data_IF_423448154277
#
_entry.id   IF_423448154277
#
_cell.length_a   1.000
_cell.length_b   1.000
_cell.length_c   1.000
_cell.angle_alpha   90.00
_cell.angle_beta   90.00
_cell.angle_gamma   90.00
#
_symmetry.space_group_name_H-M   'P 1'
#
loop_
_entity.id
_entity.type
_entity.pdbx_description
1 polymer ?
#
# COMPACT_ATOMS: atom_id res chain seq x y z
N UNK A 1 -3.72 13.43 11.80
CA UNK A 1 -2.86 12.23 12.53
C UNK A 1 -3.91 11.10 12.46
N UNK A 2 -3.31 9.85 11.83
CA UNK A 2 -4.42 8.51 11.89
C UNK A 2 -4.87 8.29 13.43
N UNK A 3 -4.32 8.85 14.50
CA UNK A 3 -4.39 8.07 15.63
C UNK A 3 -4.94 8.87 16.59
N UNK A 4 -6.09 8.15 17.40
CA UNK A 4 -6.71 8.82 18.16
C UNK A 4 -6.36 9.91 19.04
N UNK A 5 -5.32 9.58 19.85
CA UNK A 5 -4.19 9.98 21.25
C UNK A 5 -3.65 11.08 20.43
N UNK A 6 -3.68 11.34 18.44
CA UNK A 6 -2.33 12.26 18.77
C UNK A 6 -1.01 12.01 18.68
N UNK A 7 -1.06 10.61 18.91
CA UNK A 7 1.00 10.03 19.86
C UNK A 7 0.92 8.60 18.60
N UNK A 8 1.77 8.33 18.33
CA UNK A 8 2.38 7.26 18.05
C UNK A 8 3.80 6.71 18.75
N UNK A 9 3.69 5.43 19.56
CA UNK A 9 4.98 5.17 19.94
C UNK A 9 6.48 4.60 18.95
N UNK A 10 7.06 5.24 19.01
CA UNK A 10 8.54 5.33 18.22
C UNK A 10 8.69 3.60 17.85
N UNK A 11 8.34 2.30 18.51
CA UNK A 11 8.30 0.80 17.77
C UNK A 11 7.59 1.00 16.75
N UNK A 12 6.36 1.94 16.35
CA UNK A 12 5.40 1.93 15.47
C UNK A 12 5.88 3.03 14.44
N UNK A 13 6.16 3.72 14.59
CA UNK A 13 7.20 4.41 13.44
C UNK A 13 8.43 4.18 12.93
N UNK A 14 9.22 3.47 13.86
CA UNK A 14 10.54 2.60 13.45
C UNK A 14 10.04 1.82 12.66
N UNK A 15 8.77 1.38 12.29
CA UNK A 15 8.68 0.14 11.78
C UNK A 15 8.39 0.64 9.99
N UNK A 16 7.71 2.29 9.94
CA UNK A 16 7.21 2.63 8.78
C UNK A 16 8.46 4.00 8.15
N UNK A 17 9.39 3.60 8.81
CA UNK A 17 11.04 4.93 8.74
C UNK A 17 11.24 4.67 7.39
N UNK A 18 11.20 3.51 7.22
CA UNK A 18 11.90 3.49 5.37
C UNK A 18 10.69 3.68 4.69
N UNK A 19 9.28 3.36 4.48
CA UNK A 19 8.15 3.40 3.83
C UNK A 19 7.79 5.27 3.62
N UNK A 20 7.74 6.05 5.00
CA UNK A 20 7.44 7.36 4.63
C UNK A 20 8.84 7.84 4.62
N UNK A 21 9.90 7.66 4.42
CA UNK A 21 11.05 8.14 3.78
C UNK A 21 11.74 9.32 4.92
N UNK A 22 11.85 8.34 6.02
CA UNK A 22 11.90 9.12 7.35
C UNK A 22 13.59 9.30 6.80
N UNK A 23 14.68 10.16 7.28
CA UNK A 23 16.16 9.94 7.55
C UNK A 23 16.34 8.98 8.99
N UNK A 24 17.83 8.85 8.83
CA UNK A 24 18.02 7.71 9.91
C UNK A 24 18.04 8.07 11.20
N UNK A 25 18.23 9.27 11.30
CA UNK A 25 18.67 10.39 12.48
C UNK A 25 17.49 10.84 12.51
N UNK A 26 16.43 11.00 12.15
CA UNK A 26 14.95 11.61 11.97
C UNK A 26 14.64 12.35 13.20
N UNK A 27 15.17 12.09 14.34
CA UNK A 27 14.56 12.25 15.70
C UNK A 27 15.80 13.75 16.24
N UNK A 28 16.89 13.08 15.74
CA UNK A 28 17.89 14.56 15.74
C UNK A 28 18.02 15.43 14.83
N UNK A 29 17.83 15.00 13.46
CA UNK A 29 17.97 15.66 12.24
C UNK A 29 16.76 16.29 12.14
N UNK A 30 15.39 15.73 11.62
CA UNK A 30 14.14 16.34 11.67
C UNK A 30 13.08 16.93 12.50
N UNK A 31 12.62 15.95 13.66
CA UNK A 31 12.07 16.55 14.80
C UNK A 31 12.39 17.89 15.73
N UNK A 32 13.83 18.59 15.61
CA UNK A 32 14.07 19.73 15.87
C UNK A 32 13.77 20.97 14.73
N UNK A 33 13.56 20.72 13.57
CA UNK A 33 12.94 21.87 13.37
C UNK A 33 11.68 21.60 12.73
N UNK A 34 11.13 20.76 13.55
CA UNK A 34 9.52 21.18 13.57
C UNK A 34 8.75 20.90 15.44
N UNK A 35 9.45 22.15 16.08
CA UNK A 35 8.74 21.46 17.61
C UNK A 35 7.77 22.15 17.46
N UNK A 36 7.18 22.76 17.01
CA UNK A 36 5.58 23.32 17.15
C UNK A 36 4.40 22.62 16.29
N UNK A 37 4.82 21.51 15.72
CA UNK A 37 4.08 20.63 15.52
C UNK A 37 4.34 19.25 16.35
N UNK A 38 5.48 18.75 16.89
CA UNK A 38 5.36 17.32 16.97
C UNK A 38 6.63 17.50 18.68
N UNK A 39 6.14 16.61 19.40
CA UNK A 39 7.00 16.68 20.64
C UNK A 39 7.12 15.13 20.97
N UNK A 40 8.64 14.97 21.67
CA UNK A 40 8.56 13.45 22.15
C UNK A 40 7.90 13.42 23.93
N UNK A 41 7.01 12.53 24.01
CA UNK A 41 6.16 11.94 25.11
C UNK A 41 6.57 10.49 25.56
N UNK A 42 6.01 10.38 26.77
CA UNK A 42 5.89 8.97 27.32
C UNK A 42 4.54 9.06 26.86
N UNK A 43 4.27 7.64 26.73
CA UNK A 43 3.04 7.02 26.56
C UNK A 43 2.06 6.19 27.63
N UNK A 44 2.53 6.33 28.25
CA UNK A 44 1.85 6.03 30.06
C UNK A 44 1.61 4.52 29.97
N UNK A 45 2.33 3.72 29.18
CA UNK A 45 2.26 2.70 29.61
C UNK A 45 3.78 1.66 29.28
N UNK A 46 4.13 0.83 30.07
CA UNK A 46 5.25 -0.18 29.87
C UNK A 46 5.57 -1.18 29.24
N UNK A 47 6.65 -1.60 28.15
CA UNK A 47 6.70 -2.76 27.01
C UNK A 47 6.73 -4.01 28.03
N UNK A 48 7.42 -4.91 27.27
CA UNK A 48 7.14 -6.46 28.19
C UNK A 48 8.13 -6.46 29.17
N UNK A 49 9.33 -5.40 28.98
CA UNK A 49 10.31 -5.92 29.77
C UNK A 49 10.30 -4.90 31.30
N UNK A 50 9.11 -4.08 31.36
CA UNK A 50 8.88 -3.09 32.28
C UNK A 50 9.14 -1.76 31.49
N UNK A 51 10.11 -1.34 30.78
CA UNK A 51 10.24 -0.78 30.43
C UNK A 51 9.69 1.07 29.84
N UNK A 52 9.36 2.01 29.79
CA UNK A 52 8.75 3.12 29.65
C UNK A 52 8.70 3.04 28.36
N UNK A 53 7.64 3.18 27.53
CA UNK A 53 7.57 3.25 26.36
C UNK A 53 7.04 4.83 25.69
N UNK A 54 8.71 5.47 24.62
CA UNK A 54 7.96 6.99 24.65
C UNK A 54 7.68 6.65 23.19
N UNK A 55 7.15 7.89 22.46
CA UNK A 55 6.38 8.14 21.12
C UNK A 55 6.32 9.54 20.96
N UNK A 56 6.36 9.69 19.62
CA UNK A 56 6.04 11.07 18.72
C UNK A 56 4.46 11.52 19.49
N UNK A 57 4.42 12.47 19.50
CA UNK A 57 2.87 13.46 19.89
C UNK A 57 2.65 14.64 19.05
N UNK A 58 2.02 14.51 18.10
CA UNK A 58 1.23 15.68 17.58
C UNK A 58 0.86 17.11 17.95
N UNK A 59 1.23 18.07 18.47
CA UNK A 59 1.38 19.24 19.81
C UNK A 59 -0.04 20.19 18.56
N UNK A 60 0.52 20.67 17.25
CA UNK A 60 -0.20 21.11 16.71
C UNK A 60 -1.39 20.36 15.69
N UNK A 61 -2.66 20.36 15.62
CA UNK A 61 -3.19 19.61 14.73
C UNK A 61 -3.82 20.87 13.14
N UNK A 62 -3.60 20.42 12.06
CA UNK A 62 -3.61 21.04 10.77
C UNK A 62 -4.72 20.92 10.03
N UNK A 63 -6.07 21.45 10.44
CA UNK A 63 -7.35 20.78 9.47
C UNK A 63 -7.17 20.52 8.41
N UNK A 64 -6.40 21.67 7.35
CA UNK A 64 -6.05 21.37 6.05
C UNK A 64 -5.18 20.58 5.67
N UNK A 65 -4.78 19.72 6.62
CA UNK A 65 -3.66 18.49 6.14
C UNK A 65 -4.26 17.63 6.52
N UNK A 66 -5.68 17.79 7.31
CA UNK A 66 -6.80 16.22 7.23
C UNK A 66 -8.00 15.77 6.43
N UNK A 67 -7.36 15.66 5.86
CA UNK A 67 -8.36 15.61 3.91
C UNK A 67 -7.67 14.64 3.39
N UNK A 68 -8.50 13.49 3.62
CA UNK A 68 -7.97 12.54 2.68
C UNK A 68 -7.88 12.17 1.26
N UNK A 69 -6.72 11.13 0.79
CA UNK A 69 -6.91 10.81 -0.46
C UNK A 69 -8.46 10.91 -1.24
N UNK A 70 -9.47 10.20 -0.49
CA UNK A 70 -10.74 10.47 -0.90
C UNK A 70 -11.32 11.44 -1.04
N UNK A 71 -11.35 12.32 -0.18
CA UNK A 71 -12.05 13.67 -0.03
C UNK A 71 -11.26 14.59 -1.10
N UNK A 72 -9.88 14.16 -1.36
CA UNK A 72 -9.70 15.05 -2.57
C UNK A 72 -10.27 14.61 -3.72
N UNK A 73 -10.75 13.19 -3.85
CA UNK A 73 -10.74 12.53 -5.23
C UNK A 73 -12.37 13.44 -5.88
N UNK A 74 -13.01 13.46 -7.07
CA UNK A 74 -13.95 13.55 -7.89
C UNK A 74 -14.87 12.57 -7.66
N UNK A 75 -14.40 11.66 -6.85
CA UNK A 75 -15.78 10.38 -6.75
C UNK A 75 -15.11 9.66 -5.13
N UNK A 76 -16.10 9.70 -4.55
CA UNK A 76 -16.07 8.99 -3.25
C UNK A 76 -15.94 7.46 -3.29
N UNK A 77 -15.57 6.79 -4.37
CA UNK A 77 -15.64 5.38 -4.59
C UNK A 77 -14.27 5.05 -4.65
N UNK A 78 -13.67 3.78 -3.99
CA UNK A 78 -12.68 3.13 -4.01
C UNK A 78 -12.53 2.27 -5.67
N UNK A 79 -11.23 2.83 -6.25
CA UNK A 79 -10.88 2.01 -7.39
C UNK A 79 -10.82 0.23 -7.22
N UNK A 80 -11.60 -0.88 -7.90
CA UNK A 80 -11.93 -2.17 -7.71
C UNK A 80 -10.88 -2.43 -9.12
N UNK A 81 -9.44 -2.73 -9.04
CA UNK A 81 -9.03 -3.58 -9.97
C UNK A 81 -8.50 -4.86 -9.76
N UNK A 82 -9.56 -5.73 -10.30
CA UNK A 82 -9.17 -7.17 -10.01
C UNK A 82 -8.45 -7.58 -11.25
N UNK A 83 -7.63 -8.58 -11.04
CA UNK A 83 -6.84 -9.36 -12.55
C UNK A 83 -8.15 -9.32 -13.34
N UNK A 84 -7.21 -9.52 -14.71
CA UNK A 84 -8.08 -10.49 -15.21
C UNK A 84 -8.73 -11.30 -15.64
N UNK A 85 -9.98 -11.90 -15.77
CA UNK A 85 -10.18 -13.03 -15.76
C UNK A 85 -10.45 -13.28 -14.25
N UNK A 86 -10.66 -12.80 -13.06
CA UNK A 86 -11.49 -12.63 -11.83
C UNK A 86 -12.62 -12.30 -11.97
N UNK A 87 -13.36 -13.16 -12.17
CA UNK A 87 -14.85 -12.78 -12.17
C UNK A 87 -15.71 -13.05 -10.66
N UNK A 88 -16.08 -11.86 -10.10
CA UNK A 88 -16.92 -11.95 -8.92
C UNK A 88 -18.13 -12.67 -9.11
N UNK A 89 -18.39 -13.76 -8.12
CA UNK A 89 -19.76 -13.95 -7.69
C UNK A 89 -20.56 -12.70 -8.05
N UNK A 90 -21.80 -13.15 -8.87
CA UNK A 90 -23.41 -12.36 -8.55
C UNK A 90 -23.36 -11.38 -7.22
N UNK A 91 -23.45 -12.44 -6.37
CA UNK A 91 -23.91 -11.91 -5.14
C UNK A 91 -22.54 -11.04 -4.12
N UNK A 92 -21.19 -11.15 -4.59
CA UNK A 92 -20.31 -10.57 -3.92
C UNK A 92 -20.02 -8.90 -4.85
N UNK A 93 -20.62 -9.07 -6.07
CA UNK A 93 -20.75 -7.93 -7.13
C UNK A 93 -21.83 -6.76 -6.51
N UNK A 94 -22.93 -7.34 -6.06
CA UNK A 94 -23.94 -6.32 -5.62
C UNK A 94 -23.91 -6.40 -4.55
N UNK A 95 -23.03 -7.17 -3.80
CA UNK A 95 -22.55 -6.63 -2.17
C UNK A 95 -21.19 -5.56 -2.00
N UNK A 96 -20.82 -5.84 -3.26
CA UNK A 96 -19.75 -4.87 -3.16
C UNK A 96 -20.19 -3.49 -3.71
N UNK A 97 -21.38 -3.08 -4.67
CA UNK A 97 -21.37 -1.96 -5.24
C UNK A 97 -22.34 -1.81 -4.05
N UNK A 98 -23.27 -2.20 -3.32
CA UNK A 98 -24.14 -1.85 -1.71
C UNK A 98 -23.18 -0.83 -0.59
N UNK A 99 -22.05 -1.57 -0.83
CA UNK A 99 -20.89 -1.33 0.81
C UNK A 99 -20.22 -0.11 -0.50
N UNK A 100 -19.69 -0.09 -1.51
CA UNK A 100 -19.59 0.97 -2.34
C UNK A 100 -20.03 2.33 -1.96
N UNK A 101 -21.72 2.22 -1.92
CA UNK A 101 -22.26 3.26 -2.01
C UNK A 101 -22.98 3.69 -0.22
N UNK A 102 -22.32 3.15 0.89
CA UNK A 102 -22.40 3.59 2.12
C UNK A 102 -21.78 4.84 1.89
N UNK A 103 -21.46 5.43 3.00
CA UNK A 103 -21.30 7.07 3.69
C UNK A 103 -19.93 6.93 3.97
N UNK A 104 -19.04 7.76 3.40
CA UNK A 104 -17.64 7.66 3.65
C UNK A 104 -17.39 8.63 4.79
N UNK A 105 -16.21 8.27 5.87
CA UNK A 105 -16.22 8.68 6.83
C UNK A 105 -14.84 8.49 6.67
N UNK A 106 -14.24 9.66 7.13
CA UNK A 106 -13.03 10.47 7.12
C UNK A 106 -12.11 9.55 7.76
N UNK A 107 -11.09 8.47 7.79
CA UNK A 107 -10.08 8.48 8.55
C UNK A 107 -9.34 9.35 9.32
N UNK A 108 -9.52 10.23 9.13
CA UNK A 108 -8.85 11.66 10.60
C UNK A 108 -10.01 11.39 11.59
N UNK A 109 -11.51 11.05 11.26
CA UNK A 109 -12.85 11.26 12.38
C UNK A 109 -12.74 10.15 13.20
N UNK A 110 -13.27 10.09 14.19
CA UNK A 110 -13.57 8.82 15.09
C UNK A 110 -14.93 8.12 14.78
N UNK A 111 -14.47 7.03 14.01
CA UNK A 111 -16.31 6.08 13.88
C UNK A 111 -16.28 4.45 15.02
N UNK A 112 -15.20 4.61 15.75
CA UNK A 112 -15.32 3.64 17.41
C UNK A 112 -16.62 3.14 17.43
N UNK A 113 -17.62 4.56 17.29
CA UNK A 113 -19.06 4.54 17.63
C UNK A 113 -20.28 3.13 16.82
N UNK A 114 -19.70 2.58 16.00
CA UNK A 114 -20.08 2.09 14.89
C UNK A 114 -19.78 0.53 15.47
N UNK A 115 -20.36 -0.23 15.16
CA UNK A 115 -20.69 -1.91 15.04
C UNK A 115 -19.31 -2.45 14.73
N UNK A 116 -18.55 -3.13 15.24
CA UNK A 116 -17.30 -3.61 14.67
C UNK A 116 -17.46 -4.31 13.66
N UNK A 117 -18.60 -5.07 13.47
CA UNK A 117 -18.54 -6.11 12.58
C UNK A 117 -19.73 -5.82 11.33
N UNK A 118 -20.35 -4.57 11.53
CA UNK A 118 -21.01 -3.61 10.06
C UNK A 118 -20.02 -3.11 9.32
N UNK A 119 -20.75 -3.44 8.05
CA UNK A 119 -20.40 -2.63 6.74
C UNK A 119 -19.68 -1.40 6.43
N UNK A 120 -20.31 -0.51 7.26
CA UNK A 120 -20.07 0.53 7.19
C UNK A 120 -18.63 1.21 8.58
N UNK A 121 -18.51 0.14 9.60
CA UNK A 121 -16.84 0.13 10.14
C UNK A 121 -16.03 -0.68 9.37
N UNK A 122 -16.54 -1.87 8.85
CA UNK A 122 -15.15 -2.05 7.58
C UNK A 122 -14.82 -1.00 6.69
N UNK A 123 -15.94 -0.18 5.77
CA UNK A 123 -15.49 0.34 4.94
C UNK A 123 -15.20 1.76 5.83
N UNK A 124 -15.05 2.04 6.68
CA UNK A 124 -13.75 3.43 7.68
C UNK A 124 -12.67 2.36 7.63
N UNK A 125 -13.00 1.06 8.05
CA UNK A 125 -11.31 0.52 8.52
C UNK A 125 -10.36 0.20 7.14
N UNK A 126 -11.09 -0.05 6.08
CA UNK A 126 -10.61 0.09 4.76
C UNK A 126 -10.38 1.82 4.45
N UNK A 127 -10.98 2.78 4.33
CA UNK A 127 -10.53 4.28 4.32
C UNK A 127 -8.81 4.19 4.95
N UNK A 128 -9.49 3.86 6.65
CA UNK A 128 -7.99 4.07 7.35
C UNK A 128 -6.41 3.66 7.00
N UNK A 129 -6.97 2.07 5.70
CA UNK A 129 -5.65 1.26 5.17
C UNK A 129 -4.90 2.00 4.21
N UNK A 130 -6.36 2.62 3.21
CA UNK A 130 -6.53 2.86 2.25
C UNK A 130 -4.95 4.23 2.51
N UNK A 131 -5.69 5.23 3.16
CA UNK A 131 -4.98 6.58 3.90
C UNK A 131 -3.23 6.40 3.96
N UNK A 132 -3.43 5.45 5.02
CA UNK A 132 -2.16 4.77 5.42
C UNK A 132 -1.45 4.34 4.38
N UNK A 133 -1.56 3.72 3.41
CA UNK A 133 -0.90 3.24 2.35
C UNK A 133 -0.28 4.60 1.64
N UNK A 134 -1.24 5.14 0.95
CA UNK A 134 -1.71 6.12 0.44
C UNK A 134 -0.16 7.22 0.67
N UNK A 135 -0.15 7.80 2.32
CA UNK A 135 0.87 8.40 2.53
C UNK A 135 2.29 7.84 2.61
N UNK A 136 2.32 6.44 2.49
CA UNK A 136 3.76 5.86 2.02
C UNK A 136 4.12 6.29 0.96
N UNK A 137 5.70 6.34 0.45
CA UNK A 137 6.42 6.75 -0.15
C UNK A 137 6.39 5.52 -1.19
N UNK A 138 6.25 4.30 -1.24
CA UNK A 138 6.01 3.63 -2.73
C UNK A 138 4.64 2.66 -2.34
N UNK A 139 3.67 2.76 -1.26
CA UNK A 139 1.73 3.07 -1.60
C UNK A 139 1.79 1.43 -1.51
N UNK A 140 3.08 1.06 -0.34
CA UNK A 140 3.01 -0.26 -0.19
C UNK A 140 3.63 -1.26 1.25
N UNK A 141 3.14 -1.58 1.79
CA UNK A 141 4.47 -1.91 3.13
C UNK A 141 3.97 -3.40 3.12
N UNK A 142 5.31 -3.90 4.44
CA UNK A 142 4.99 -5.15 5.20
C UNK A 142 3.84 -5.16 5.85
N UNK A 143 2.95 -6.66 5.56
CA UNK A 143 1.80 -6.93 6.45
C UNK A 143 1.93 -6.43 7.85
N UNK A 144 3.18 -6.94 8.61
CA UNK A 144 3.40 -6.68 9.51
C UNK A 144 3.23 -5.58 10.77
N UNK A 145 3.67 -4.52 10.05
CA UNK A 145 3.85 -3.17 10.12
C UNK A 145 2.74 -2.35 9.98
N UNK A 146 1.15 -2.78 9.21
CA UNK A 146 0.22 -2.93 9.27
C UNK A 146 -0.69 -3.05 10.42
N UNK A 147 -0.32 -4.45 10.55
CA UNK A 147 -1.06 -5.66 12.10
C UNK A 147 -0.38 -4.63 13.11
N UNK A 148 0.75 -4.43 13.50
CA UNK A 148 1.06 -3.88 14.25
C UNK A 148 0.40 -2.17 14.92
N UNK A 149 0.27 -1.27 13.44
CA UNK A 149 -0.43 -0.17 13.74
C UNK A 149 -1.51 -0.18 13.81
N UNK A 150 -2.50 -1.38 13.30
CA UNK A 150 -3.89 -1.58 13.87
C UNK A 150 -3.88 -1.69 15.20
N UNK A 151 -3.15 -2.93 15.77
CA UNK A 151 -3.30 -3.45 17.08
C UNK A 151 -2.80 -1.76 17.59
N UNK A 152 -2.56 -0.92 17.79
CA UNK A 152 -1.99 0.04 18.46
C UNK A 152 -3.20 1.01 18.66
N UNK A 153 -4.18 1.25 17.26
CA UNK A 153 -5.16 1.73 17.40
C UNK A 153 -6.73 1.06 17.13
N UNK A 154 -6.23 -0.04 18.01
CA UNK A 154 -7.71 -0.22 18.38
C UNK A 154 -8.54 -1.74 17.43
N UNK A 155 -8.06 -1.18 16.56
CA UNK A 155 -8.25 -2.32 15.29
C UNK A 155 -8.38 -3.55 15.07
N UNK A 156 -7.82 -4.13 15.73
CA UNK A 156 -7.35 -5.83 16.13
C UNK A 156 -7.22 -6.27 14.42
N UNK A 157 -8.17 -7.77 14.67
CA UNK A 157 -8.19 -8.43 14.04
C UNK A 157 -9.16 -7.74 12.61
N UNK A 158 -9.48 -6.46 12.50
CA UNK A 158 -10.36 -5.47 11.49
C UNK A 158 -9.65 -5.50 10.37
N UNK A 159 -8.29 -5.22 10.44
CA UNK A 159 -7.29 -4.44 9.65
C UNK A 159 -6.92 -5.87 8.48
N UNK A 160 -7.44 -6.89 9.41
CA UNK A 160 -6.85 -8.45 8.87
C UNK A 160 -8.01 -9.07 7.72
N UNK A 161 -9.51 -8.63 8.15
CA UNK A 161 -10.64 -8.99 7.43
C UNK A 161 -10.29 -8.06 6.07
N UNK A 162 -10.41 -6.72 6.39
CA UNK A 162 -10.75 -5.78 5.32
C UNK A 162 -9.81 -5.74 4.20
N UNK A 163 -8.60 -5.93 4.50
CA UNK A 163 -7.35 -6.68 3.89
C UNK A 163 -7.57 -8.06 2.85
N UNK A 164 -8.96 -8.65 3.64
CA UNK A 164 -8.95 -10.30 2.95
C UNK A 164 -10.07 -9.79 1.71
N UNK A 165 -11.43 -9.23 2.35
CA UNK A 165 -12.74 -9.28 1.89
C UNK A 165 -12.34 -7.88 0.71
N UNK A 166 -11.40 -7.25 0.45
CA UNK A 166 -11.47 -6.32 -0.41
C UNK A 166 -10.36 -6.79 -1.55
N UNK A 167 -10.21 -7.71 -1.73
CA UNK A 167 -8.01 -8.13 -2.56
C UNK A 167 -8.91 -7.04 -4.78
N UNK A 168 -9.91 -6.19 -4.50
CA UNK A 168 -10.10 -5.22 -5.62
C UNK A 168 -8.97 -4.17 -5.45
N UNK A 169 -9.03 -3.56 -3.79
CA UNK A 169 -8.23 -2.52 -3.39
C UNK A 169 -6.74 -2.71 -2.96
N UNK A 170 -6.89 -3.90 -2.36
CA UNK A 170 -5.66 -4.02 -1.93
C UNK A 170 -5.24 -5.44 -2.56
N UNK A 171 -3.69 -5.58 -2.95
CA UNK A 171 -2.68 -6.86 -2.78
C UNK A 171 -1.93 -7.25 -2.07
N UNK A 172 -2.33 -8.59 -1.58
CA UNK A 172 -1.39 -9.14 -0.47
C UNK A 172 -0.40 -10.00 -1.81
N UNK A 173 0.93 -9.23 -1.41
CA UNK A 173 1.35 -10.43 -2.14
C UNK A 173 2.55 -10.99 -1.82
N UNK A 174 2.70 -12.06 -1.70
CA UNK A 174 4.22 -13.40 -0.80
C UNK A 174 5.09 -13.99 -1.61
N UNK A 175 6.38 -13.09 -1.46
CA UNK A 175 7.21 -13.39 -1.68
C UNK A 175 8.38 -13.74 -1.34
N UNK A 176 9.04 -14.64 -1.45
CA UNK A 176 10.49 -14.99 -0.21
C UNK A 176 9.91 -14.90 1.16
N UNK A 177 8.81 -15.53 1.53
CA UNK A 177 8.26 -15.45 3.01
C UNK A 177 8.54 -13.99 3.61
N UNK A 178 8.07 -12.98 2.43
CA UNK A 178 7.85 -11.86 2.85
C UNK A 178 6.18 -11.44 2.81
N UNK A 179 5.02 -11.06 3.68
CA UNK A 179 3.89 -10.90 2.84
C UNK A 179 3.80 -8.85 2.62
N UNK A 180 3.82 -8.81 1.50
CA UNK A 180 3.43 -7.10 1.14
C UNK A 180 2.05 -6.98 0.84
N UNK A 181 1.55 -5.67 1.81
CA UNK A 181 0.43 -5.49 1.28
C UNK A 181 0.92 -4.23 0.38
N UNK A 182 -0.17 -3.93 -1.01
CA UNK A 182 0.31 -2.88 -1.92
C UNK A 182 -0.76 -2.23 -2.26
N UNK A 183 -1.08 -1.01 -2.26
CA UNK A 183 -2.44 -0.16 -2.89
C UNK A 183 -2.87 -0.55 -4.74
N UNK A 184 -3.72 -1.01 -5.01
CA UNK A 184 -4.00 -2.00 -6.46
C UNK A 184 -3.95 -0.31 -7.13
N UNK A 185 -4.73 0.60 -6.97
CA UNK A 185 -4.58 1.75 -7.81
C UNK A 185 -3.61 2.84 -7.36
N UNK A 186 -2.49 2.80 -6.91
CA UNK A 186 -1.64 3.08 -7.14
C UNK A 186 -0.41 2.91 -8.13
N UNK A 187 -0.45 1.71 -8.61
CA UNK A 187 0.13 0.90 -9.46
C UNK A 187 -0.69 1.23 -10.79
N UNK A 188 0.13 1.20 -12.44
CA UNK A 188 -0.72 0.44 -13.53
C UNK A 188 0.51 -0.93 -13.75
N UNK A 189 -0.09 -1.55 -13.78
CA UNK A 189 0.48 -3.17 -14.07
C UNK A 189 1.65 -3.44 -13.35
N UNK A 190 3.15 -3.23 -13.13
CA UNK A 190 4.06 -2.73 -12.25
C UNK A 190 4.94 -1.41 -11.94
N UNK A 191 3.92 -0.72 -12.33
CA UNK A 191 4.87 0.51 -12.28
C UNK A 191 3.82 1.41 -11.65
N UNK A 192 4.53 2.27 -10.43
CA UNK A 192 3.88 3.12 -9.88
C UNK A 192 3.56 4.31 -10.44
N UNK A 193 1.90 4.70 -10.00
CA UNK A 193 1.33 5.81 -10.98
C UNK A 193 1.94 7.04 -10.84
N UNK A 194 2.38 7.86 -9.26
CA UNK A 194 3.16 8.66 -8.36
C UNK A 194 4.18 8.47 -8.89
N UNK A 195 5.09 9.57 -9.48
CA UNK A 195 6.83 8.98 -9.49
C UNK A 195 7.20 9.97 -7.76
N UNK A 196 7.12 9.52 -6.49
CA UNK A 196 8.47 10.22 -5.92
C UNK A 196 9.62 10.19 -6.07
N UNK A 197 10.17 11.25 -5.85
CA UNK A 197 11.63 11.45 -6.07
C UNK A 197 12.61 10.37 -5.60
N UNK A 198 12.04 10.12 -4.40
CA UNK A 198 13.03 9.19 -3.53
C UNK A 198 12.53 7.59 -4.26
N UNK A 199 11.53 7.31 -4.93
CA UNK A 199 11.26 5.99 -5.62
C UNK A 199 12.37 6.02 -6.76
N UNK A 200 12.64 6.89 -7.03
CA UNK A 200 13.14 7.19 -8.61
C UNK A 200 15.20 6.98 -8.11
N UNK A 201 15.14 7.43 -6.92
CA UNK A 201 16.78 7.34 -6.29
C UNK A 201 16.70 5.74 -5.78
N UNK A 202 15.63 4.58 -5.23
CA UNK A 202 15.32 3.73 -4.90
C UNK A 202 15.58 2.90 -6.25
N UNK A 203 15.12 3.18 -7.25
CA UNK A 203 14.94 2.14 -8.66
C UNK A 203 16.28 2.49 -9.04
N UNK A 204 17.22 3.53 -9.18
CA UNK A 204 18.65 3.47 -9.35
C UNK A 204 19.38 2.82 -8.85
N UNK A 205 19.14 2.85 -7.68
CA UNK A 205 19.69 1.92 -6.57
C UNK A 205 20.04 0.40 -6.37
N UNK A 206 18.56 0.08 -6.76
CA UNK A 206 18.23 -1.15 -7.12
C UNK A 206 18.95 -1.45 -8.58
N UNK A 207 18.97 -0.67 -9.68
CA UNK A 207 19.83 -1.36 -10.53
C UNK A 207 21.02 -1.50 -10.92
N UNK A 208 21.78 -0.91 -9.56
CA UNK A 208 22.92 -0.55 -9.73
C UNK A 208 23.56 -1.64 -9.03
N UNK A 209 22.65 -2.47 -7.84
CA UNK A 209 23.03 -3.57 -7.02
C UNK A 209 23.12 -4.93 -7.78
N UNK A 210 21.78 -4.67 -9.05
CA UNK A 210 21.68 -5.67 -10.25
C UNK A 210 23.04 -6.07 -10.97
N UNK A 211 23.70 -4.65 -11.29
CA UNK A 211 25.12 -4.60 -12.07
C UNK A 211 25.89 -5.26 -10.91
N UNK A 212 26.29 -5.56 -9.80
CA UNK A 212 27.10 -5.99 -8.98
C UNK A 212 27.26 -7.20 -9.69
N UNK A 213 28.47 -7.64 -10.32
CA UNK A 213 28.77 -8.81 -10.93
C UNK A 213 29.77 -9.46 -9.58
N UNK A 214 29.35 -10.76 -9.55
CA UNK A 214 30.34 -11.67 -8.70
C UNK A 214 30.97 -12.20 -9.97
N UNK A 215 32.38 -12.15 -9.62
CA UNK A 215 33.04 -12.53 -10.81
C UNK A 215 32.48 -12.75 -12.35
N UNK A 216 32.40 -11.10 -12.56
CA UNK A 216 32.05 -11.06 -14.28
C UNK A 216 30.61 -11.80 -14.36
N UNK A 217 29.97 -11.88 -13.14
CA UNK A 217 28.61 -12.51 -13.68
C UNK A 217 27.59 -11.77 -13.04
N UNK A 218 26.55 -11.51 -13.59
CA UNK A 218 25.42 -10.62 -12.78
C UNK A 218 24.72 -11.69 -12.04
N UNK A 219 24.54 -11.24 -10.85
CA UNK A 219 24.26 -12.18 -9.40
C UNK A 219 22.53 -12.68 -9.92
N UNK A 220 21.98 -12.15 -10.86
CA UNK A 220 20.48 -12.13 -11.44
C UNK A 220 20.27 -12.86 -12.91
N UNK A 221 22.07 -12.67 -13.23
CA UNK A 221 21.77 -13.39 -14.74
C UNK A 221 20.48 -14.99 -15.44
N UNK A 222 20.29 -15.82 -14.01
CA UNK A 222 19.21 -16.43 -14.52
C UNK A 222 17.84 -15.98 -14.10
N UNK A 223 17.73 -15.24 -13.76
CA UNK A 223 16.14 -14.20 -13.71
C UNK A 223 16.13 -13.72 -14.75
N UNK A 224 17.13 -12.51 -15.37
CA UNK A 224 17.25 -11.93 -16.20
C UNK A 224 16.93 -12.42 -17.85
N UNK A 225 17.98 -13.70 -17.34
CA UNK A 225 17.07 -15.16 -19.05
C UNK A 225 16.27 -15.55 -18.61
N UNK A 226 15.37 -16.11 -17.56
CA UNK A 226 13.87 -16.40 -17.78
C UNK A 226 13.04 -14.97 -18.04
N UNK A 227 13.07 -13.89 -18.02
CA UNK A 227 12.37 -12.80 -18.47
C UNK A 227 12.48 -12.37 -19.66
N UNK A 228 13.66 -12.32 -20.13
CA UNK A 228 13.87 -12.68 -21.52
C UNK A 228 13.67 -13.32 -22.57
N UNK A 229 13.03 -14.98 -21.60
CA UNK A 229 12.54 -16.02 -22.29
C UNK A 229 11.48 -16.30 -22.28
N UNK A 230 10.44 -14.93 -21.10
CA UNK A 230 9.80 -15.16 -21.43
C UNK A 230 8.82 -13.79 -22.44
N UNK A 231 10.15 -13.28 -22.61
CA UNK A 231 9.33 -11.65 -23.27
C UNK A 231 9.62 -12.38 -24.69
N UNK A 232 10.00 -13.43 -25.30
CA UNK A 232 10.59 -13.84 -26.80
C UNK A 232 9.51 -14.89 -26.80
N UNK A 233 8.79 -15.47 -25.98
CA UNK A 233 7.49 -16.38 -26.14
C UNK A 233 5.98 -15.73 -26.82
N UNK A 234 6.14 -14.78 -25.63
CA UNK A 234 5.07 -13.26 -25.73
C UNK A 234 5.50 -12.66 -27.36
N UNK A 235 6.51 -12.71 -27.70
CA UNK A 235 6.63 -11.90 -29.12
C UNK A 235 6.12 -13.32 -30.24
N UNK A 236 6.53 -14.16 -30.01
CA UNK A 236 6.27 -15.51 -31.23
C UNK A 236 4.89 -15.82 -31.29
N UNK A 237 3.88 -15.51 -30.51
CA UNK A 237 2.70 -16.01 -30.31
C UNK A 237 1.64 -14.71 -31.22
N UNK A 238 2.19 -13.54 -31.02
CA UNK A 238 1.65 -12.50 -31.56
C UNK A 238 1.85 -12.54 -33.81
N UNK A 239 3.16 -12.35 -33.58
CA UNK A 239 3.54 -12.66 -34.99
C UNK A 239 2.86 -14.15 -35.77
N UNK A 240 2.69 -15.46 -35.60
CA UNK A 240 2.27 -16.44 -35.71
C UNK A 240 0.22 -16.17 -36.04
N UNK A 241 -0.03 -15.85 -35.02
CA UNK A 241 -1.45 -15.24 -34.80
C UNK A 241 -1.66 -14.18 -35.91
N UNK A 242 -1.32 -13.09 -36.20
CA UNK A 242 -1.13 -11.79 -37.57
C UNK A 242 -1.16 -12.88 -39.12
N UNK A 243 -0.24 -13.71 -39.18
CA UNK A 243 0.19 -14.58 -40.46
C UNK A 243 -0.65 -15.93 -40.83
N UNK A 244 -1.61 -16.52 -39.56
CA UNK A 244 -2.62 -17.55 -39.94
C UNK A 244 -4.18 -15.81 -40.57
N UNK A 245 -3.82 -15.41 -39.53
CA UNK A 245 -5.12 -14.32 -40.20
C UNK A 245 -5.30 -13.54 -41.45
N UNK A 246 -3.46 -13.04 -41.99
CA UNK A 246 -3.55 -12.87 -43.67
C UNK A 246 -4.04 -14.19 -44.44
N UNK A 247 -3.82 -15.25 -44.12
CA UNK A 247 -3.84 -16.10 -45.08
C UNK A 247 -5.42 -16.73 -45.14
N UNK A 248 -5.73 -16.31 -44.22
CA UNK A 248 -7.41 -16.46 -44.40
C UNK A 248 -8.23 -15.96 -45.45
N UNK A 249 -7.69 -14.33 -44.99
CA UNK A 249 -8.46 -13.49 -45.89
C UNK A 249 -8.40 -13.52 -47.47
N UNK A 250 -7.23 -13.81 -47.70
CA UNK A 250 -6.66 -14.30 -49.02
C UNK A 250 -7.58 -15.45 -49.86
N UNK A 251 -8.29 -16.21 -49.15
CA UNK A 251 -8.83 -17.39 -49.48
C UNK A 251 -10.38 -17.22 -49.85
N UNK A 252 -10.80 -15.90 -49.85
CA UNK A 252 -12.43 -15.84 -49.55
C UNK A 252 -12.82 -14.75 -50.64
N UNK A 253 -12.00 -14.28 -51.75
CA UNK A 253 -11.93 -13.25 -52.70
C UNK A 253 -11.71 -14.43 -53.59
N UNK A 254 -11.66 -15.45 -54.13
CA UNK A 254 -11.78 -16.12 -55.50
C UNK A 254 -12.65 -16.97 -56.17
#
# INVERSE_FOLDING_TARGET
>A
MLTRAKRLPFYVIERFKFDLGLPHDYLLSFLPEFPEYFQICQMGFKDFNGCEVFGLELVKWRKDLAVSVMEKGVHIRYSMNLPRGFDLQKKVKNWTEEWQNLPYISPYEDAFHLAPNSDQAEKWTVGVIHELLSLLVSKKSDRENIYCLGDYLGFGIRFRKALVHHPGIFYLSNKIRTHTIVLREAFNKNILVERHPLMRMRYKYISLMNRVLRRGIPINAGALRHRARLASLKGGNKSKGKEKRMRQVKSIET
#
